data_IF_927447238267
#
_entry.id   IF_927447238267
#
_cell.length_a   1.000
_cell.length_b   1.000
_cell.length_c   1.000
_cell.angle_alpha   90.00
_cell.angle_beta   90.00
_cell.angle_gamma   90.00
#
_symmetry.space_group_name_H-M   'P 1'
#
loop_
_entity.id
_entity.type
_entity.pdbx_description
1 polymer ?
#
# COMPACT_ATOMS: atom_id res chain seq x y z
N UNK A 1 69.34 -39.37 -29.76
CA UNK A 1 67.72 -39.95 -30.02
C UNK A 1 67.06 -38.96 -29.20
N UNK A 2 66.35 -38.43 -29.88
CA UNK A 2 65.31 -37.29 -29.04
C UNK A 2 64.02 -38.30 -29.02
N UNK A 3 63.56 -38.25 -27.36
CA UNK A 3 62.52 -38.56 -27.09
C UNK A 3 61.63 -37.43 -26.72
N UNK A 4 60.42 -37.74 -27.92
CA UNK A 4 59.26 -36.54 -28.02
C UNK A 4 58.24 -37.42 -27.00
N UNK A 5 57.77 -36.55 -25.90
CA UNK A 5 56.88 -35.88 -25.05
C UNK A 5 55.56 -35.58 -25.39
N UNK A 6 54.53 -36.28 -25.76
CA UNK A 6 53.51 -35.94 -26.65
C UNK A 6 52.74 -35.49 -24.72
N UNK A 7 52.01 -34.17 -24.60
CA UNK A 7 51.25 -33.70 -23.33
C UNK A 7 49.77 -33.96 -23.90
N UNK A 8 49.24 -34.63 -23.21
CA UNK A 8 47.98 -34.74 -23.54
C UNK A 8 47.49 -33.43 -22.89
N UNK A 9 46.83 -32.38 -23.25
CA UNK A 9 45.93 -31.61 -22.56
C UNK A 9 44.55 -31.82 -22.28
N UNK A 10 44.03 -32.67 -21.14
CA UNK A 10 42.72 -33.27 -20.89
C UNK A 10 41.97 -31.54 -21.19
N UNK A 11 41.49 -31.44 -21.99
CA UNK A 11 40.25 -30.13 -21.45
C UNK A 11 39.03 -30.73 -21.21
N UNK A 12 38.92 -30.43 -20.38
CA UNK A 12 37.91 -30.40 -19.34
C UNK A 12 36.70 -29.36 -19.69
N UNK A 13 35.70 -29.49 -19.95
CA UNK A 13 34.65 -29.24 -20.99
C UNK A 13 33.40 -29.04 -19.40
N UNK A 14 33.75 -28.04 -18.10
CA UNK A 14 32.80 -27.93 -17.65
C UNK A 14 31.59 -27.20 -18.13
N UNK A 15 30.69 -28.08 -18.72
CA UNK A 15 29.17 -27.49 -19.13
C UNK A 15 28.80 -26.75 -17.69
N UNK A 16 28.87 -25.34 -18.10
CA UNK A 16 28.39 -24.13 -16.93
C UNK A 16 26.78 -24.90 -17.41
N UNK A 17 25.79 -25.71 -16.96
CA UNK A 17 24.61 -25.60 -16.88
C UNK A 17 23.82 -24.16 -16.58
N UNK A 18 23.65 -23.51 -17.20
CA UNK A 18 22.96 -22.28 -17.33
C UNK A 18 21.44 -22.33 -16.48
N UNK A 19 21.31 -22.42 -15.44
CA UNK A 19 20.06 -22.64 -14.45
C UNK A 19 19.54 -21.34 -14.75
N UNK A 20 18.33 -21.81 -15.85
CA UNK A 20 17.38 -20.35 -15.87
C UNK A 20 16.69 -20.65 -14.91
N UNK A 21 16.87 -20.07 -13.81
CA UNK A 21 15.64 -19.49 -12.87
C UNK A 21 14.58 -19.04 -13.88
N UNK A 22 13.91 -20.02 -13.62
CA UNK A 22 12.39 -19.37 -14.28
C UNK A 22 11.72 -18.43 -13.25
N UNK A 23 11.93 -17.30 -13.75
CA UNK A 23 11.35 -15.92 -12.79
C UNK A 23 9.61 -16.34 -12.42
N UNK A 24 9.58 -16.73 -11.30
CA UNK A 24 8.14 -17.28 -10.83
C UNK A 24 7.31 -15.72 -10.80
N UNK A 25 6.53 -15.83 -12.03
CA UNK A 25 5.04 -15.19 -11.99
C UNK A 25 4.48 -14.88 -10.23
N UNK A 26 4.12 -13.75 -10.11
CA UNK A 26 3.36 -13.48 -9.29
C UNK A 26 2.06 -13.11 -9.66
N UNK A 27 0.79 -14.12 -9.15
CA UNK A 27 -0.72 -12.92 -9.56
C UNK A 27 -1.20 -12.30 -8.89
N UNK A 28 -1.98 -11.40 -9.73
CA UNK A 28 -2.49 -10.59 -9.29
C UNK A 28 -3.61 -10.27 -8.39
N UNK A 29 -4.08 -9.56 -7.48
CA UNK A 29 -4.87 -9.70 -6.62
C UNK A 29 -5.77 -8.24 -7.35
N UNK A 30 -7.28 -8.66 -7.39
CA UNK A 30 -8.16 -7.93 -8.11
C UNK A 30 -9.30 -8.40 -7.05
N UNK A 31 -10.25 -7.26 -6.67
CA UNK A 31 -11.05 -6.87 -6.41
C UNK A 31 -12.36 -6.38 -6.75
N UNK A 32 -13.22 -7.22 -7.26
CA UNK A 32 -13.96 -6.63 -8.11
C UNK A 32 -15.28 -5.81 -7.37
N UNK A 33 -15.96 -4.78 -8.16
CA UNK A 33 -16.91 -3.86 -6.50
C UNK A 33 -16.27 -3.32 -6.03
N UNK A 34 -15.36 -3.82 -5.50
CA UNK A 34 -15.14 -2.89 -4.01
C UNK A 34 -15.77 -2.25 -3.53
N UNK A 35 -16.18 -0.75 -4.28
CA UNK A 35 -17.07 0.56 -3.80
C UNK A 35 -18.27 -0.23 -3.17
N UNK A 36 -18.82 -1.65 -3.63
CA UNK A 36 -20.27 -1.84 -3.17
C UNK A 36 -19.94 -2.96 -2.01
N UNK A 37 -18.96 -2.67 -1.61
CA UNK A 37 -18.51 -3.49 -0.58
C UNK A 37 -17.99 -2.89 0.42
N UNK A 38 -18.50 -1.81 0.73
CA UNK A 38 -18.07 -1.14 1.81
C UNK A 38 -18.54 -1.66 3.12
N UNK A 39 -17.50 -2.24 3.63
CA UNK A 39 -18.09 -2.65 5.18
C UNK A 39 -17.84 -1.28 6.31
N UNK A 40 -18.40 -0.51 6.49
CA UNK A 40 -17.85 0.84 7.09
C UNK A 40 -17.10 0.37 8.72
N UNK A 41 -15.83 1.24 8.72
CA UNK A 41 -15.18 0.89 10.13
C UNK A 41 -14.55 2.61 10.61
N UNK A 42 -15.67 2.89 11.72
CA UNK A 42 -16.03 4.17 12.15
C UNK A 42 -14.20 4.86 12.98
N UNK A 43 -13.67 5.92 12.02
CA UNK A 43 -12.70 6.45 12.74
C UNK A 43 -12.58 7.42 12.73
N UNK A 44 -13.86 7.82 13.49
CA UNK A 44 -14.92 9.21 14.07
C UNK A 44 -15.82 9.11 14.25
N UNK A 45 -16.60 10.32 14.95
CA UNK A 45 -18.09 10.69 14.63
C UNK A 45 -18.99 10.40 13.51
N UNK A 46 -18.33 10.82 12.49
CA UNK A 46 -19.07 11.21 11.41
C UNK A 46 -18.05 10.85 10.19
N UNK A 47 -16.62 10.01 10.69
CA UNK A 47 -16.15 9.74 9.45
C UNK A 47 -15.82 7.85 9.42
N UNK A 48 -15.65 7.45 8.38
CA UNK A 48 -15.51 5.87 8.22
C UNK A 48 -14.63 5.41 7.07
N UNK A 49 -13.51 4.48 7.45
CA UNK A 49 -12.74 4.03 6.42
C UNK A 49 -13.38 2.71 6.12
N UNK A 50 -12.87 2.05 4.72
CA UNK A 50 -12.90 0.76 4.56
C UNK A 50 -11.68 0.15 3.85
N UNK A 51 -11.02 -0.56 4.68
CA UNK A 51 -9.20 -1.04 4.02
C UNK A 51 -9.81 -2.41 3.19
N UNK A 52 -9.37 -2.46 1.90
CA UNK A 52 -10.16 -3.37 0.80
C UNK A 52 -8.54 -4.22 0.93
N UNK A 53 -7.07 -3.74 0.45
CA UNK A 53 -6.48 -4.82 0.56
C UNK A 53 -5.40 -4.62 1.36
N UNK A 54 -4.28 -5.00 1.73
CA UNK A 54 -3.28 -4.47 2.69
C UNK A 54 -2.12 -5.61 2.10
N UNK A 55 -0.79 -5.41 2.39
CA UNK A 55 -0.41 -6.12 1.61
C UNK A 55 1.16 -5.92 2.60
N UNK A 56 1.96 -6.68 2.80
CA UNK A 56 3.78 -6.17 3.07
C UNK A 56 4.46 -5.90 2.20
N UNK A 57 4.91 -4.70 2.23
CA UNK A 57 5.83 -4.29 1.42
C UNK A 57 7.32 -5.49 1.07
N UNK A 58 7.49 -5.48 -0.27
CA UNK A 58 9.25 -6.18 -0.28
C UNK A 58 10.04 -5.14 -1.10
N UNK A 59 9.81 -3.98 -0.96
CA UNK A 59 10.42 -2.97 -1.76
C UNK A 59 11.41 -2.33 -1.17
N UNK A 60 11.58 -2.59 0.49
CA UNK A 60 12.88 -1.87 1.63
C UNK A 60 12.64 -3.11 2.76
N UNK A 61 13.69 -2.96 3.38
CA UNK A 61 13.93 -3.77 4.12
C UNK A 61 13.22 -3.54 6.37
N UNK A 62 12.49 -2.34 6.08
CA UNK A 62 12.13 -2.34 7.12
C UNK A 62 10.41 -2.62 6.94
N UNK A 63 9.75 -3.49 7.92
CA UNK A 63 8.16 -4.15 7.50
C UNK A 63 7.27 -2.88 7.60
N UNK A 64 6.46 -2.73 6.44
CA UNK A 64 5.73 -2.06 6.48
C UNK A 64 4.15 -2.49 5.61
N UNK A 65 3.34 -2.18 5.75
CA UNK A 65 2.05 -2.58 4.83
C UNK A 65 1.54 -1.46 3.90
N UNK A 66 1.71 -1.48 2.51
CA UNK A 66 0.94 -0.70 2.20
C UNK A 66 -0.64 -0.97 1.92
N UNK A 67 -1.51 -0.14 2.43
CA UNK A 67 -2.97 -0.28 2.57
C UNK A 67 -3.70 0.64 1.56
N UNK A 68 -4.97 0.21 1.24
CA UNK A 68 -5.69 1.28 0.20
C UNK A 68 -6.85 0.44 0.42
N UNK A 69 -7.81 1.70 0.49
CA UNK A 69 -9.36 1.53 0.47
C UNK A 69 -9.95 2.90 0.47
N UNK A 70 -11.52 3.41 1.29
CA UNK A 70 -11.93 4.37 0.97
C UNK A 70 -12.08 4.96 2.25
N UNK A 71 -12.22 6.78 2.26
CA UNK A 71 -12.68 7.32 3.31
C UNK A 71 -13.76 7.77 2.89
N UNK A 72 -14.68 7.77 3.79
CA UNK A 72 -16.10 8.47 4.11
C UNK A 72 -16.14 9.33 5.22
N UNK A 73 -16.67 10.86 4.89
CA UNK A 73 -16.70 11.69 5.84
C UNK A 73 -18.24 12.32 5.50
N UNK A 74 -18.99 12.22 6.53
CA UNK A 74 -20.48 13.24 6.35
C UNK A 74 -20.23 14.66 7.19
N UNK A 75 -21.36 15.57 7.58
CA UNK A 75 -21.14 16.71 7.61
C UNK A 75 -21.59 16.35 9.44
N UNK A 76 -20.46 16.52 10.28
CA UNK A 76 -20.25 16.54 11.84
C UNK A 76 -19.10 17.48 12.26
N UNK A 77 -19.04 16.47 13.05
CA UNK A 77 -17.83 17.66 14.31
C UNK A 77 -16.69 17.91 12.86
N UNK A 78 -15.65 18.12 12.81
CA UNK A 78 -14.54 18.31 12.63
C UNK A 78 -13.43 17.24 13.37
N UNK A 79 -13.01 16.36 12.53
CA UNK A 79 -12.23 15.21 13.24
C UNK A 79 -10.74 15.16 12.72
N UNK A 80 -10.16 15.46 14.15
CA UNK A 80 -8.66 15.41 14.04
C UNK A 80 -7.90 14.65 13.75
N UNK A 81 -6.36 14.28 13.17
CA UNK A 81 -5.83 13.29 13.08
C UNK A 81 -4.23 13.91 12.65
N UNK A 82 -2.95 12.87 13.35
CA UNK A 82 -2.13 13.26 13.45
C UNK A 82 -1.62 11.96 13.09
N UNK A 83 -1.16 12.06 11.75
CA UNK A 83 -0.66 10.92 10.90
C UNK A 83 1.06 10.15 11.37
N UNK A 84 1.23 9.41 11.70
CA UNK A 84 2.17 8.33 11.92
C UNK A 84 2.79 7.64 11.24
N UNK A 85 2.13 7.91 9.67
CA UNK A 85 2.44 6.92 8.68
C UNK A 85 2.60 8.20 7.35
N UNK A 86 2.83 7.82 6.33
CA UNK A 86 2.36 8.29 5.02
C UNK A 86 1.09 7.87 4.38
N UNK A 87 0.32 8.89 4.06
CA UNK A 87 -1.02 8.53 3.39
C UNK A 87 -0.88 9.53 1.89
N UNK A 88 -1.95 8.81 1.35
CA UNK A 88 -1.76 9.64 0.28
C UNK A 88 -3.90 9.65 -0.39
N UNK A 89 -4.87 10.48 -0.44
CA UNK A 89 -5.94 10.84 -0.50
C UNK A 89 -6.28 11.37 -1.53
N UNK A 90 -7.56 11.09 -2.43
CA UNK A 90 -7.64 11.27 -3.99
C UNK A 90 -9.49 11.48 -3.40
N UNK A 91 -9.74 12.70 -3.52
CA UNK A 91 -11.49 12.68 -3.97
C UNK A 91 -11.77 12.05 -5.42
N UNK A 92 -13.00 11.36 -4.54
CA UNK A 92 -14.16 10.77 -5.70
C UNK A 92 -14.88 11.39 -5.96
N UNK A 93 -15.98 11.52 -4.69
CA UNK A 93 -17.03 12.73 -5.10
C UNK A 93 -17.38 13.48 -3.48
N UNK A 94 -18.15 14.42 -3.68
CA UNK A 94 -18.35 15.34 -2.44
C UNK A 94 -17.53 16.09 -2.53
N UNK A 95 -17.08 16.86 -1.26
CA UNK A 95 -16.18 18.05 -0.76
C UNK A 95 -15.64 17.07 0.61
N UNK A 96 -14.48 17.35 0.74
CA UNK A 96 -13.68 17.11 1.89
C UNK A 96 -12.82 18.80 2.23
N UNK A 97 -12.71 19.41 3.46
CA UNK A 97 -12.38 20.03 4.26
C UNK A 97 -10.89 19.90 5.06
N UNK A 98 -9.69 20.20 4.56
CA UNK A 98 -8.91 19.75 4.95
C UNK A 98 -7.95 21.39 6.02
N UNK A 99 -8.57 21.13 7.29
CA UNK A 99 -7.16 22.11 7.66
C UNK A 99 -5.98 21.79 8.01
N UNK A 100 -5.24 22.28 7.49
CA UNK A 100 -3.85 22.12 8.16
C UNK A 100 -3.09 23.01 8.97
N UNK A 101 -3.21 21.65 9.84
CA UNK A 101 -2.43 22.70 11.52
C UNK A 101 -1.08 23.34 11.82
N UNK A 102 -0.26 23.42 11.09
CA UNK A 102 1.29 23.94 10.45
C UNK A 102 1.03 24.99 9.76
N UNK A 103 -0.07 25.25 8.73
CA UNK A 103 -0.20 26.32 7.92
C UNK A 103 -1.43 27.43 8.61
N UNK A 104 -2.56 26.52 9.56
CA UNK A 104 -3.59 27.04 9.40
C UNK A 104 -4.51 27.45 8.43
N UNK A 105 -4.03 26.68 7.24
CA UNK A 105 -4.91 27.05 6.28
C UNK A 105 -5.79 25.77 6.04
N UNK A 106 -7.08 25.85 5.30
CA UNK A 106 -8.43 25.27 5.08
C UNK A 106 -8.25 24.83 3.56
N UNK A 107 -7.68 23.51 3.35
CA UNK A 107 -7.74 23.31 2.18
C UNK A 107 -9.42 22.81 1.38
N UNK A 108 -9.92 23.42 0.72
CA UNK A 108 -11.31 22.34 0.38
C UNK A 108 -11.57 21.65 -1.41
N UNK A 109 -11.18 19.95 -0.73
CA UNK A 109 -10.83 19.72 -1.67
C UNK A 109 -12.29 18.66 -2.73
N UNK A 110 -12.29 18.86 -4.14
CA UNK A 110 -13.04 18.71 -4.48
C UNK A 110 -12.69 17.21 -5.72
N UNK A 111 -13.58 16.56 -6.04
CA UNK A 111 -13.12 15.49 -7.34
C UNK A 111 -12.16 15.67 -7.84
N UNK A 112 -11.13 14.96 -8.40
CA UNK A 112 -9.89 15.50 -9.40
C UNK A 112 -9.03 15.52 -8.15
N UNK A 113 -8.93 16.22 -6.87
CA UNK A 113 -7.59 16.74 -5.64
C UNK A 113 -7.31 15.65 -5.17
N UNK A 114 -5.63 15.41 -5.06
CA UNK A 114 -4.98 14.53 -4.65
C UNK A 114 -4.60 15.66 -2.90
N UNK A 115 -4.52 15.39 -1.92
CA UNK A 115 -3.36 15.81 -0.87
C UNK A 115 -2.88 14.11 -0.17
N UNK A 116 -1.32 15.06 0.21
CA UNK A 116 -0.59 14.11 0.64
C UNK A 116 -0.09 14.65 2.03
N UNK A 117 -0.05 13.19 2.98
CA UNK A 117 0.22 13.62 4.58
C UNK A 117 1.53 12.88 4.73
N UNK A 118 2.16 13.49 5.30
CA UNK A 118 3.60 13.10 5.92
C UNK A 118 3.85 12.96 7.30
N UNK A 119 4.51 11.71 7.59
CA UNK A 119 4.57 11.74 9.28
C UNK A 119 4.90 13.36 10.07
N UNK A 120 3.90 13.18 11.00
CA UNK A 120 4.17 14.65 11.96
C UNK A 120 3.08 15.21 11.27
N UNK A 121 2.01 15.11 10.12
CA UNK A 121 1.25 16.53 9.65
C UNK A 121 0.07 15.79 11.20
N UNK A 122 -0.57 17.06 11.36
CA UNK A 122 -1.27 17.08 12.19
C UNK A 122 -2.60 18.09 11.27
N UNK A 123 -3.94 17.68 10.96
CA UNK A 123 -4.90 18.30 10.21
C UNK A 123 -6.16 17.71 10.99
N UNK A 124 -7.37 18.54 10.40
CA UNK A 124 -8.53 18.38 11.00
C UNK A 124 -9.27 18.07 9.59
N UNK A 125 -10.28 16.81 9.55
CA UNK A 125 -11.34 16.75 8.30
C UNK A 125 -12.36 17.06 8.84
N UNK A 126 -13.25 18.01 7.67
CA UNK A 126 -14.48 18.34 7.75
C UNK A 126 -15.17 18.03 6.63
N UNK A 127 -16.52 18.10 6.31
CA UNK A 127 -17.31 18.85 4.86
C UNK A 127 -18.65 19.17 5.72
N UNK A 128 -19.08 20.25 4.38
CA UNK A 128 -20.20 20.65 5.04
C UNK A 128 -21.65 19.87 4.33
N UNK A 129 -21.42 18.56 3.49
CA UNK A 129 -22.27 17.70 3.27
C UNK A 129 -21.54 16.32 3.44
N UNK A 130 -21.05 15.98 2.41
CA UNK A 130 -20.36 14.40 2.32
C UNK A 130 -19.13 14.62 1.15
N UNK A 131 -18.40 13.48 1.68
CA UNK A 131 -16.92 13.35 1.26
C UNK A 131 -16.60 12.08 0.59
N UNK A 132 -16.30 11.33 -0.15
CA UNK A 132 -15.92 9.94 -0.61
C UNK A 132 -13.90 10.47 -1.54
N UNK A 133 -13.41 9.43 -0.50
CA UNK A 133 -11.51 9.46 -0.95
C UNK A 133 -11.60 8.46 -1.05
N UNK A 134 -10.59 7.72 -2.36
CA UNK A 134 -9.61 6.64 -2.15
C UNK A 134 -8.55 7.06 -1.38
N UNK A 135 -8.12 6.31 -0.48
CA UNK A 135 -6.56 6.38 -0.03
C UNK A 135 -5.69 5.46 -0.07
N UNK A 136 -4.35 5.16 0.16
CA UNK A 136 -3.34 4.66 0.33
C UNK A 136 -2.56 5.04 1.98
N UNK A 137 -1.82 4.31 2.41
CA UNK A 137 -1.24 3.99 3.96
C UNK A 137 -0.64 3.50 3.58
N UNK A 138 0.71 3.81 3.79
CA UNK A 138 2.10 2.97 4.75
C UNK A 138 1.63 2.90 6.61
N UNK A 139 1.44 1.46 6.55
CA UNK A 139 1.63 1.14 8.13
C UNK A 139 2.39 0.16 8.57
N UNK A 140 3.11 0.56 10.02
CA UNK A 140 3.64 -0.37 10.71
C UNK A 140 3.21 -1.78 10.88
N UNK A 141 1.95 -2.09 11.01
CA UNK A 141 1.25 -2.93 11.25
C UNK A 141 0.40 -3.21 10.08
N UNK A 142 -0.47 -4.02 9.94
CA UNK A 142 -1.11 -4.56 9.32
C UNK A 142 -2.55 -4.40 9.92
N UNK A 143 -3.64 -3.37 9.78
CA UNK A 143 -5.01 -3.12 10.52
C UNK A 143 -5.95 -4.39 10.51
N UNK A 144 -6.21 -4.51 11.67
CA UNK A 144 -7.36 -5.32 11.87
C UNK A 144 -8.69 -4.65 11.02
N UNK A 145 -9.09 -4.85 9.42
CA UNK A 145 -10.74 -4.36 9.37
C UNK A 145 -11.51 -5.64 8.34
N UNK A 146 -12.70 -6.06 8.51
CA UNK A 146 -13.56 -6.28 8.17
C UNK A 146 -13.40 -6.82 6.89
N UNK A 147 -13.29 -5.80 6.08
CA UNK A 147 -12.87 -6.18 5.16
C UNK A 147 -11.44 -7.18 4.00
N UNK A 148 -10.81 -7.04 4.91
CA UNK A 148 -9.75 -8.00 4.65
C UNK A 148 -9.80 -9.46 5.28
N UNK A 149 -10.65 -9.83 5.89
CA UNK A 149 -10.84 -11.24 6.38
C UNK A 149 -11.06 -11.83 4.78
N UNK A 150 -10.22 -12.98 4.65
CA UNK A 150 -10.18 -14.01 3.43
C UNK A 150 -9.90 -13.59 2.55
N UNK A 151 -9.04 -12.25 2.81
CA UNK A 151 -7.85 -11.07 1.33
C UNK A 151 -6.04 -11.67 1.87
N UNK A 152 -6.33 -12.32 2.30
CA UNK A 152 -4.79 -12.82 3.20
C UNK A 152 -3.87 -12.83 1.68
N UNK A 153 -2.67 -11.93 2.33
CA UNK A 153 -1.50 -12.11 1.60
C UNK A 153 -0.90 -13.90 1.31
N UNK A 154 -0.35 -14.59 -0.18
CA UNK A 154 -0.18 -15.63 -0.31
C UNK A 154 1.70 -14.97 0.06
N UNK A 155 2.01 -15.32 1.40
CA UNK A 155 3.33 -14.95 1.65
C UNK A 155 3.91 -16.45 0.86
N UNK A 156 5.14 -16.02 0.45
CA UNK A 156 5.94 -16.69 -0.46
C UNK A 156 7.05 -17.08 0.56
N UNK A 157 6.86 -17.99 0.89
CA UNK A 157 7.96 -19.03 1.81
C UNK A 157 9.31 -18.17 1.39
N UNK A 158 9.63 -17.63 2.00
CA UNK A 158 11.43 -17.61 1.53
C UNK A 158 11.73 -18.81 1.80
N UNK A 159 11.97 -19.62 0.72
CA UNK A 159 13.01 -20.95 0.25
C UNK A 159 14.40 -20.30 0.53
N UNK A 160 14.62 -20.82 1.97
CA UNK A 160 16.29 -21.02 2.62
C UNK A 160 16.60 -21.39 2.01
N UNK A 161 17.64 -20.99 0.97
CA UNK A 161 19.05 -21.43 0.79
C UNK A 161 19.89 -21.78 1.35
#
# INVERSE_FOLDING_TARGET
MVGLFVLLASYLFASEQLVIMSEKLVPLTIIKGASQEFIPFPTGENATVADFHSIRTSTTDSPSYLTSGFYKIEKGKAYPLHYTCEETKYVISGQIDVLDEATGVTHHLVPGDFAFFYVGSKVQFSTKSAGLAFYAVTRPVKAAHPNLAGREEVVQSKSKL
#
